data_IF_218138534177
#
_entry.id   IF_218138534177
#
_cell.length_a   1.000
_cell.length_b   1.000
_cell.length_c   1.000
_cell.angle_alpha   90.00
_cell.angle_beta   90.00
_cell.angle_gamma   90.00
#
_symmetry.space_group_name_H-M   'P 1'
#
loop_
_entity.id
_entity.type
_entity.pdbx_description
1 polymer ?
#
# COMPACT_ATOMS: atom_id res chain seq x y z
N UNK A 1 -32.71 14.55 2.63
CA UNK A 1 -32.23 14.51 3.83
C UNK A 1 -31.16 15.48 4.17
N UNK A 2 -31.93 16.72 4.90
CA UNK A 2 -30.53 17.73 5.20
C UNK A 2 -30.02 16.97 6.36
N UNK A 3 -28.19 16.59 6.44
CA UNK A 3 -27.30 16.29 6.87
C UNK A 3 -27.19 17.33 8.00
N UNK A 4 -27.19 16.76 9.25
CA UNK A 4 -27.11 17.78 10.50
C UNK A 4 -25.86 18.68 10.48
N UNK A 5 -26.05 19.90 10.26
CA UNK A 5 -24.92 20.77 10.51
C UNK A 5 -23.92 20.53 11.44
N UNK A 6 -24.09 20.58 12.51
CA UNK A 6 -23.20 20.42 13.88
C UNK A 6 -22.76 19.00 13.82
N UNK A 7 -23.62 18.26 13.53
CA UNK A 7 -22.85 16.62 13.15
C UNK A 7 -21.56 16.61 11.87
N UNK A 8 -21.73 17.25 11.04
CA UNK A 8 -20.84 17.60 9.97
C UNK A 8 -19.76 17.86 10.51
N UNK A 9 -19.52 19.00 11.63
CA UNK A 9 -18.69 20.22 12.32
C UNK A 9 -17.65 19.09 12.82
N UNK A 10 -18.30 18.07 13.68
CA UNK A 10 -18.09 17.20 14.99
C UNK A 10 -17.08 16.11 14.16
N UNK A 11 -18.10 15.70 13.05
CA UNK A 11 -16.84 14.62 12.05
C UNK A 11 -15.93 15.26 11.56
N UNK A 12 -15.71 16.35 10.75
CA UNK A 12 -14.74 17.03 10.33
C UNK A 12 -13.26 17.39 11.25
N UNK A 13 -14.04 17.69 12.41
CA UNK A 13 -12.67 17.73 13.59
C UNK A 13 -12.46 16.49 14.24
N UNK A 14 -13.14 15.52 14.45
CA UNK A 14 -12.43 14.05 14.80
C UNK A 14 -11.82 13.64 13.60
N UNK A 15 -12.06 13.94 12.30
CA UNK A 15 -11.04 13.57 11.34
C UNK A 15 -10.22 13.98 11.16
N UNK A 16 -9.70 15.29 11.30
CA UNK A 16 -8.60 16.13 11.28
C UNK A 16 -8.03 15.54 13.04
N UNK A 17 -8.05 15.47 13.51
CA UNK A 17 -7.78 14.48 15.20
C UNK A 17 -7.33 13.77 14.26
N UNK A 18 -8.17 12.58 13.95
CA UNK A 18 -7.33 11.33 13.34
C UNK A 18 -6.27 11.23 12.61
N UNK A 19 -6.26 11.77 11.84
CA UNK A 19 -5.23 11.81 10.45
C UNK A 19 -4.17 12.94 10.30
N UNK A 20 -4.34 14.22 11.24
CA UNK A 20 -3.64 15.64 11.50
C UNK A 20 -3.13 15.50 12.38
N UNK A 21 -3.20 14.47 13.61
CA UNK A 21 -2.11 14.98 14.86
C UNK A 21 -1.12 13.88 15.01
N UNK A 22 -1.29 12.68 14.64
CA UNK A 22 -0.49 11.67 14.70
C UNK A 22 0.90 11.78 14.07
N UNK A 23 2.18 12.12 14.38
CA UNK A 23 3.14 12.10 14.03
C UNK A 23 4.40 11.51 14.60
N UNK A 24 5.13 10.83 14.06
CA UNK A 24 6.54 9.65 13.09
C UNK A 24 7.28 10.66 14.50
N UNK A 25 7.71 10.08 15.30
CA UNK A 25 9.01 10.37 16.29
C UNK A 25 9.85 10.30 15.05
N UNK A 26 10.81 11.67 15.26
CA UNK A 26 11.58 12.24 14.04
C UNK A 26 12.79 11.24 13.49
N UNK A 27 13.35 9.72 14.82
CA UNK A 27 14.65 8.88 14.29
C UNK A 27 13.53 7.97 12.94
N UNK A 28 12.14 7.43 13.68
CA UNK A 28 10.93 7.19 12.23
C UNK A 28 11.05 7.50 11.26
N UNK A 29 10.69 8.98 11.13
CA UNK A 29 10.43 9.93 10.01
C UNK A 29 11.83 9.93 9.28
N UNK A 30 12.90 10.26 9.72
CA UNK A 30 14.05 10.38 9.03
C UNK A 30 14.95 8.79 8.17
N UNK A 31 14.43 7.90 9.03
CA UNK A 31 14.36 6.19 7.96
C UNK A 31 13.12 6.21 7.07
N UNK A 32 11.90 6.89 7.10
CA UNK A 32 11.19 6.23 6.53
C UNK A 32 11.75 7.27 5.37
N UNK A 33 11.82 8.96 5.61
CA UNK A 33 12.26 9.55 4.36
C UNK A 33 13.04 9.22 3.60
N UNK A 34 14.33 8.84 4.23
CA UNK A 34 15.37 8.25 3.50
C UNK A 34 15.32 7.05 2.20
N UNK A 35 14.30 6.44 3.38
CA UNK A 35 13.77 4.71 2.20
C UNK A 35 12.76 5.56 1.08
N UNK A 36 11.96 6.46 1.51
CA UNK A 36 11.18 7.06 0.36
C UNK A 36 11.60 7.73 -0.78
N UNK A 37 12.88 8.35 -0.51
CA UNK A 37 14.21 9.32 -1.27
C UNK A 37 14.59 8.17 -2.15
N UNK A 38 14.77 6.74 -1.63
CA UNK A 38 15.68 6.13 -2.20
C UNK A 38 14.80 5.30 -3.30
N UNK A 39 13.37 4.92 -2.58
CA UNK A 39 12.45 4.52 -4.09
C UNK A 39 12.53 5.66 -4.90
N UNK A 40 12.58 6.95 -4.68
CA UNK A 40 12.17 8.27 -6.08
C UNK A 40 13.09 7.93 -6.91
N UNK A 41 14.60 7.98 -6.10
CA UNK A 41 15.76 8.11 -6.73
C UNK A 41 15.88 6.67 -7.91
N UNK A 42 15.64 5.44 -7.53
CA UNK A 42 15.22 4.28 -7.81
C UNK A 42 14.83 4.04 -8.84
N UNK A 43 13.46 5.20 -8.93
CA UNK A 43 12.33 5.27 -9.99
C UNK A 43 12.44 6.06 -11.21
N UNK A 44 13.79 6.76 -11.50
CA UNK A 44 13.90 8.06 -12.06
C UNK A 44 13.34 7.89 -13.67
N UNK A 45 12.92 6.61 -14.13
CA UNK A 45 12.57 6.14 -15.41
C UNK A 45 11.05 6.81 -15.11
N UNK A 46 10.65 6.71 -14.35
CA UNK A 46 9.07 7.20 -13.95
C UNK A 46 8.70 7.90 -13.56
N UNK A 47 9.92 8.80 -13.70
CA UNK A 47 9.32 10.33 -12.70
C UNK A 47 9.76 10.56 -11.61
N UNK A 48 10.15 9.51 -10.78
CA UNK A 48 10.44 9.62 -9.51
C UNK A 48 9.17 8.74 -9.35
N UNK A 49 8.30 7.88 -9.82
CA UNK A 49 7.21 7.39 -9.25
C UNK A 49 7.24 6.05 -8.91
N UNK A 50 6.61 5.70 -7.61
CA UNK A 50 6.75 3.78 -7.38
C UNK A 50 5.53 3.45 -6.95
N UNK A 51 5.67 2.16 -6.90
CA UNK A 51 4.19 1.48 -6.42
C UNK A 51 4.50 1.06 -4.79
N UNK A 52 3.87 1.14 -3.92
CA UNK A 52 3.80 0.17 -2.80
C UNK A 52 2.93 -1.16 -2.61
N UNK A 53 3.01 -1.98 -2.46
CA UNK A 53 2.19 -3.17 -2.36
C UNK A 53 2.11 -3.62 -1.04
N UNK A 54 1.11 -3.98 -0.58
CA UNK A 54 0.97 -4.36 0.81
C UNK A 54 1.16 -5.87 0.64
N UNK A 55 1.63 -6.46 0.48
CA UNK A 55 2.05 -8.00 0.38
C UNK A 55 3.28 -8.84 1.59
N UNK A 56 2.73 -9.43 2.43
CA UNK A 56 3.34 -10.01 3.09
C UNK A 56 3.62 -11.65 3.24
N UNK A 57 3.67 -12.36 3.07
CA UNK A 57 3.78 -13.79 2.72
C UNK A 57 3.50 -14.67 3.60
N UNK A 58 3.73 -14.53 4.72
CA UNK A 58 3.73 -14.59 6.36
C UNK A 58 1.80 -14.33 6.48
N UNK A 59 1.57 -13.03 6.70
CA UNK A 59 0.20 -12.79 6.64
C UNK A 59 -1.12 -13.31 5.75
N UNK A 60 -0.50 -13.72 4.39
CA UNK A 60 -1.26 -14.37 3.46
C UNK A 60 -1.21 -15.91 3.58
N UNK A 61 -0.40 -16.51 4.18
CA UNK A 61 -0.48 -17.78 4.60
C UNK A 61 -1.45 -17.84 5.75
N UNK A 62 -1.26 -17.27 6.76
CA UNK A 62 -2.15 -17.33 8.17
C UNK A 62 -3.40 -17.05 7.49
N UNK A 63 -3.62 -15.85 6.97
CA UNK A 63 -5.49 -15.95 6.05
C UNK A 63 -5.42 -16.84 5.25
N UNK A 64 -4.79 -17.50 4.52
CA UNK A 64 -5.37 -18.81 3.82
C UNK A 64 -5.74 -18.19 2.48
N UNK A 65 -4.80 -17.84 2.19
CA UNK A 65 -4.51 -17.30 0.98
C UNK A 65 -3.57 -17.98 0.25
N UNK A 66 -4.24 -19.75 -0.49
CA UNK A 66 -3.59 -19.94 -1.01
C UNK A 66 -4.34 -19.99 -2.41
N UNK A 67 -3.59 -20.66 -3.72
CA UNK A 67 -4.33 -20.98 -5.14
C UNK A 67 -5.25 -21.01 -5.30
N UNK A 68 -6.67 -21.05 -4.59
CA UNK A 68 -7.44 -21.84 -4.95
C UNK A 68 -8.29 -20.87 -5.72
N UNK A 69 -7.80 -20.94 -7.10
CA UNK A 69 -8.93 -20.26 -8.43
C UNK A 69 -10.34 -20.75 -7.57
N UNK A 70 -11.41 -20.00 -7.74
CA UNK A 70 -12.54 -20.83 -7.61
C UNK A 70 -13.72 -20.23 -6.68
N UNK A 71 -13.44 -19.21 -5.59
CA UNK A 71 -14.56 -18.25 -4.82
C UNK A 71 -15.04 -16.94 -5.92
N UNK A 72 -15.79 -16.71 -5.80
CA UNK A 72 -16.46 -15.50 -7.00
C UNK A 72 -15.86 -13.97 -5.82
N UNK A 73 -15.64 -14.10 -4.42
CA UNK A 73 -14.65 -13.17 -4.12
C UNK A 73 -13.31 -13.25 -3.42
N UNK A 74 -12.21 -13.27 -4.18
CA UNK A 74 -11.61 -13.60 -3.90
C UNK A 74 -10.67 -12.25 -2.42
N UNK A 75 -10.08 -12.72 -1.63
CA UNK A 75 -9.95 -11.80 -0.15
C UNK A 75 -9.01 -11.12 -0.31
N UNK A 76 -7.93 -11.86 -1.46
CA UNK A 76 -6.45 -11.97 -1.38
C UNK A 76 -5.71 -12.54 -2.41
N UNK A 77 -4.33 -11.69 -2.58
CA UNK A 77 -3.27 -12.26 -3.89
C UNK A 77 -2.38 -12.41 -3.90
N UNK A 78 -1.75 -13.80 -3.96
CA UNK A 78 -0.58 -14.17 -4.14
C UNK A 78 0.14 -13.36 -5.08
N UNK A 79 1.77 -13.28 -5.16
CA UNK A 79 2.86 -12.33 -5.85
C UNK A 79 2.64 -12.29 -7.06
N UNK A 80 2.22 -13.71 -7.77
CA UNK A 80 2.23 -13.72 -8.87
C UNK A 80 0.51 -12.93 -9.68
N UNK A 81 -0.40 -13.28 -9.10
CA UNK A 81 -1.50 -12.49 -9.34
C UNK A 81 -1.83 -11.19 -9.37
N UNK A 82 -0.58 -10.42 -8.23
CA UNK A 82 -0.18 -8.94 -8.14
C UNK A 82 0.78 -8.78 -9.32
N UNK A 83 1.53 -9.39 -9.56
CA UNK A 83 2.29 -9.54 -11.10
C UNK A 83 1.57 -9.09 -12.04
N UNK A 84 0.69 -9.98 -12.58
CA UNK A 84 -0.35 -10.17 -13.81
C UNK A 84 -1.10 -8.70 -13.39
N UNK A 85 -1.89 -8.61 -12.47
CA UNK A 85 -2.86 -7.63 -12.35
C UNK A 85 -2.19 -6.19 -12.55
N UNK A 86 -1.26 -6.04 -11.70
CA UNK A 86 -0.33 -4.66 -12.07
C UNK A 86 -0.27 -4.51 -13.92
N UNK A 87 0.61 -5.46 -14.49
CA UNK A 87 0.66 -5.68 -15.96
C UNK A 87 -0.10 -5.59 -16.69
N UNK A 88 -1.61 -6.41 -16.77
CA UNK A 88 -2.77 -6.15 -17.08
C UNK A 88 -3.37 -4.73 -17.18
N UNK A 89 -3.16 -3.84 -15.92
CA UNK A 89 -3.50 -3.17 -16.08
C UNK A 89 -2.52 -1.48 -16.48
N UNK A 90 -1.30 -1.92 -17.31
CA UNK A 90 -0.58 -1.08 -17.93
C UNK A 90 0.59 -1.03 -17.31
N UNK A 91 1.04 -1.44 -15.96
CA UNK A 91 2.81 -1.16 -15.04
C UNK A 91 3.48 -2.21 -16.22
N UNK A 92 4.49 -1.12 -16.50
CA UNK A 92 5.51 -1.52 -17.23
C UNK A 92 7.22 -2.29 -16.58
N UNK A 93 8.01 -2.66 -16.90
CA UNK A 93 8.56 -3.60 -16.48
C UNK A 93 9.64 -2.81 -15.38
N UNK A 94 9.71 -1.40 -15.63
CA UNK A 94 10.49 -0.40 -15.35
C UNK A 94 9.96 0.11 -13.80
N UNK A 95 8.57 -0.22 -13.37
CA UNK A 95 8.10 0.11 -12.57
C UNK A 95 8.81 -0.45 -11.45
N UNK A 96 9.00 0.42 -9.95
CA UNK A 96 9.49 0.36 -8.96
C UNK A 96 8.78 -0.15 -8.10
N UNK A 97 8.83 -0.98 -7.33
CA UNK A 97 7.54 -1.69 -6.38
C UNK A 97 8.59 -1.56 -5.12
N UNK A 98 7.74 -1.06 -4.03
CA UNK A 98 8.25 -1.48 -2.99
C UNK A 98 7.12 -2.38 -2.13
N UNK A 99 7.47 -3.45 -1.56
CA UNK A 99 6.64 -4.71 -0.86
C UNK A 99 6.33 -4.49 0.41
N UNK A 100 5.70 -4.31 1.41
CA UNK A 100 5.34 -4.62 3.09
C UNK A 100 6.35 -6.12 3.79
N UNK A 101 6.56 -6.77 2.75
CA UNK A 101 7.24 -7.94 2.91
C UNK A 101 8.91 -7.43 4.02
N UNK A 102 9.25 -8.52 4.67
CA UNK A 102 10.97 -7.40 5.32
C UNK A 102 11.58 -8.48 4.48
N UNK A 103 11.79 -9.52 4.30
CA UNK A 103 13.00 -10.12 3.82
C UNK A 103 12.49 -10.81 2.32
N UNK A 104 13.26 -11.00 1.31
CA UNK A 104 13.45 -11.42 0.08
C UNK A 104 12.67 -13.24 0.49
N UNK A 105 11.30 -13.35 -0.18
CA UNK A 105 11.41 -14.38 -0.25
C UNK A 105 10.70 -15.51 -1.78
N UNK A 106 11.56 -16.68 -1.88
CA UNK A 106 11.20 -17.01 -3.16
C UNK A 106 9.73 -16.95 -3.70
N UNK A 107 8.97 -16.64 -3.02
CA UNK A 107 7.07 -16.99 -3.58
C UNK A 107 7.03 -15.28 -4.17
N UNK A 108 7.83 -14.44 -3.97
CA UNK A 108 7.92 -13.34 -4.69
C UNK A 108 8.89 -13.17 -6.05
N UNK A 109 9.74 -14.09 -6.19
CA UNK A 109 10.36 -14.21 -7.66
C UNK A 109 9.54 -14.21 -8.81
N UNK A 110 8.47 -14.44 -8.68
CA UNK A 110 7.11 -13.89 -10.33
C UNK A 110 7.02 -12.98 -10.47
N UNK A 111 6.95 -12.03 -8.36
CA UNK A 111 6.40 -10.79 -9.22
C UNK A 111 7.84 -10.13 -9.57
N UNK A 112 9.18 -10.31 -9.39
CA UNK A 112 10.42 -10.03 -9.35
C UNK A 112 10.83 -9.93 -11.06
N UNK A 113 10.55 -11.09 -11.78
CA UNK A 113 10.51 -11.17 -13.27
C UNK A 113 9.75 -10.28 -13.82
N UNK A 114 8.89 -10.14 -13.27
CA UNK A 114 8.11 -9.22 -14.11
C UNK A 114 8.21 -7.58 -14.32
N UNK A 115 8.78 -7.31 -12.86
CA UNK A 115 9.15 -5.74 -12.11
C UNK A 115 10.36 -6.35 -11.63
N UNK A 116 11.82 -6.35 -12.16
CA UNK A 116 13.12 -6.49 -11.90
C UNK A 116 13.58 -5.16 -10.52
N UNK A 117 12.54 -3.88 -10.84
CA UNK A 117 12.47 -2.84 -9.53
C UNK A 117 12.04 -3.41 -8.45
N UNK A 118 11.24 -4.23 -7.98
CA UNK A 118 10.77 -4.95 -6.68
C UNK A 118 11.72 -4.91 -5.70
N UNK A 119 11.44 -4.15 -4.62
CA UNK A 119 12.11 -4.30 -2.87
C UNK A 119 11.38 -4.42 -2.31
N UNK A 120 12.55 -5.41 -0.93
CA UNK A 120 11.89 -5.44 0.55
C UNK A 120 11.93 -4.45 1.46
N UNK A 121 11.27 -4.10 2.50
CA UNK A 121 12.04 -3.38 3.58
C UNK A 121 13.65 -3.38 3.79
N UNK A 122 14.07 -4.11 3.79
CA UNK A 122 15.57 -4.95 3.94
C UNK A 122 16.53 -4.37 2.84
N UNK A 123 15.84 -4.83 1.53
CA UNK A 123 16.26 -3.86 0.27
C UNK A 123 17.01 -3.07 0.00
N UNK A 124 15.39 -1.65 0.68
CA UNK A 124 15.33 -0.36 0.82
C UNK A 124 15.57 0.21 2.17
N UNK A 125 15.78 0.07 3.13
CA UNK A 125 16.33 0.55 4.29
C UNK A 125 17.89 0.62 4.22
N UNK A 126 18.29 1.97 4.97
CA UNK A 126 19.81 1.86 5.05
C UNK A 126 20.56 1.03 6.16
N UNK A 127 21.23 0.77 6.05
CA UNK A 127 22.14 -1.01 6.63
C UNK A 127 22.38 -0.22 8.27
N UNK A 128 22.48 0.80 8.14
CA UNK A 128 22.95 1.12 10.18
C UNK A 128 21.30 0.84 10.52
N UNK A 129 20.40 1.22 10.18
CA UNK A 129 19.09 0.98 10.50
C UNK A 129 18.07 -0.17 10.79
N UNK A 130 19.47 -1.26 9.70
CA UNK A 130 18.14 -2.39 9.81
C UNK A 130 18.05 -3.19 11.07
N UNK A 131 19.27 -3.51 12.15
CA UNK A 131 18.88 -4.13 13.13
C UNK A 131 17.98 -3.75 14.54
N UNK A 132 17.85 -2.41 13.80
CA UNK A 132 16.78 -1.43 15.20
C UNK A 132 15.30 -1.93 14.13
N UNK A 133 15.35 -2.03 13.26
CA UNK A 133 13.87 -1.23 12.57
C UNK A 133 13.32 -3.09 11.81
N UNK A 134 13.82 -3.76 11.66
CA UNK A 134 13.81 -5.04 11.43
C UNK A 134 13.89 -6.21 12.35
N UNK A 135 13.86 -5.72 13.47
CA UNK A 135 14.04 -6.49 15.21
C UNK A 135 12.91 -7.73 15.06
N UNK A 136 12.94 -8.61 14.89
CA UNK A 136 11.69 -9.62 15.07
C UNK A 136 10.60 -9.80 16.37
N UNK A 137 11.70 -9.27 17.17
CA UNK A 137 10.88 -9.10 18.74
C UNK A 137 10.30 -7.98 18.83
N UNK A 138 10.69 -6.94 18.16
CA UNK A 138 9.59 -5.74 17.44
C UNK A 138 8.98 -5.04 16.47
N UNK A 139 8.31 -5.79 16.07
CA UNK A 139 7.61 -6.42 14.31
C UNK A 139 6.84 -4.60 14.39
N UNK A 140 6.36 -4.19 15.52
CA UNK A 140 5.72 -3.10 14.85
C UNK A 140 5.99 -2.10 14.15
N UNK A 141 7.19 -1.75 14.75
CA UNK A 141 8.21 -0.34 13.83
C UNK A 141 8.33 -1.11 12.17
N UNK A 142 8.11 -2.25 12.06
CA UNK A 142 7.93 -2.51 10.53
C UNK A 142 6.55 -2.02 10.09
N UNK A 143 5.77 -2.51 10.94
CA UNK A 143 4.47 -2.13 10.45
C UNK A 143 3.97 -0.61 10.08
N UNK A 144 4.70 0.39 11.30
CA UNK A 144 4.65 1.76 11.03
C UNK A 144 5.37 2.32 9.83
N UNK A 145 6.70 1.53 9.83
CA UNK A 145 7.55 1.55 8.31
C UNK A 145 6.60 1.49 6.98
N UNK A 146 6.11 0.13 6.92
CA UNK A 146 4.81 0.11 5.84
C UNK A 146 3.68 0.83 5.80
N UNK A 147 3.08 1.30 7.17
CA UNK A 147 1.60 2.39 7.12
C UNK A 147 2.27 3.67 6.29
N UNK A 148 3.39 4.34 6.46
CA UNK A 148 3.71 5.26 5.73
C UNK A 148 4.43 5.62 4.67
N UNK A 149 5.60 4.34 4.42
CA UNK A 149 6.04 4.04 2.63
C UNK A 149 4.45 3.97 1.71
N UNK A 150 3.34 2.92 2.49
CA UNK A 150 2.35 2.66 1.87
C UNK A 150 1.52 4.45 1.17
N UNK A 151 1.10 5.36 2.28
CA UNK A 151 0.38 6.63 2.33
C UNK A 151 1.48 7.36 1.56
N UNK A 152 2.52 7.24 1.40
CA UNK A 152 3.22 8.24 0.56
C UNK A 152 3.50 7.69 -0.70
N UNK A 153 3.34 6.91 -1.20
CA UNK A 153 3.43 6.05 -2.59
C UNK A 153 2.66 6.78 -3.32
N UNK A 154 2.52 6.79 -4.98
CA UNK A 154 2.00 6.94 -5.84
C UNK A 154 0.80 6.31 -6.12
N UNK A 155 1.13 4.61 -5.92
CA UNK A 155 0.41 4.05 -6.37
C UNK A 155 0.31 3.11 -5.33
N UNK A 156 -1.30 3.06 -4.30
CA UNK A 156 -0.99 1.81 -3.40
C UNK A 156 -2.29 0.20 -3.76
N UNK A 157 -1.90 -1.03 -3.66
CA UNK A 157 -1.88 -1.71 -3.95
C UNK A 157 -2.40 -3.23 -2.80
N UNK A 158 -3.13 -3.37 -2.29
CA UNK A 158 -3.83 -3.63 -1.41
C UNK A 158 -3.46 -5.30 -1.37
N UNK A 159 -2.66 -6.35 -1.23
CA UNK A 159 -2.80 -7.68 -1.63
C UNK A 159 -3.96 -8.80 -0.63
N UNK A 160 -4.33 -7.69 0.49
CA UNK A 160 -5.35 -8.47 0.83
C UNK A 160 -5.95 -6.88 1.91
N UNK A 161 -7.27 -7.52 1.74
CA UNK A 161 -8.28 -7.08 2.49
C UNK A 161 -8.17 -6.52 3.59
N UNK A 162 -8.26 -5.76 4.93
CA UNK A 162 -8.03 -5.85 6.34
C UNK A 162 -7.88 -4.29 6.99
N UNK A 163 -7.63 -3.92 8.01
CA UNK A 163 -6.99 -2.69 8.89
C UNK A 163 -6.25 -1.99 8.46
N UNK A 164 -4.83 -2.75 8.00
CA UNK A 164 -3.59 -2.11 7.29
C UNK A 164 -4.18 -1.25 6.04
N UNK A 165 -5.25 -2.07 4.87
CA UNK A 165 -5.65 -1.19 3.77
C UNK A 165 -6.40 -0.44 4.55
N UNK A 166 -7.38 -0.44 5.22
CA UNK A 166 -8.61 0.30 5.64
C UNK A 166 -7.86 1.66 6.20
N UNK A 167 -6.32 1.49 7.12
CA UNK A 167 -6.00 2.78 7.89
C UNK A 167 -4.79 3.08 6.74
N UNK A 168 -4.43 2.99 6.02
CA UNK A 168 -3.30 3.40 4.27
C UNK A 168 -4.16 4.31 3.40
N UNK A 169 -5.66 3.41 3.09
CA UNK A 169 -6.77 4.09 2.10
C UNK A 169 -7.22 5.53 3.19
N UNK A 170 -7.08 5.27 4.92
CA UNK A 170 -7.62 6.38 5.11
C UNK A 170 -6.68 7.76 5.53
N UNK A 171 -5.53 7.63 5.42
CA UNK A 171 -4.58 8.22 5.03
C UNK A 171 -4.16 9.23 3.83
N UNK A 172 -4.02 8.40 2.90
CA UNK A 172 -4.16 8.80 1.71
C UNK A 172 -5.15 9.55 1.06
N UNK A 173 -6.59 8.92 1.99
CA UNK A 173 -7.70 9.87 1.42
C UNK A 173 -7.44 11.27 2.08
N UNK A 174 -7.24 11.59 2.86
CA UNK A 174 -6.64 13.02 3.76
C UNK A 174 -5.60 13.53 3.73
N UNK A 175 -4.63 12.96 2.51
CA UNK A 175 -3.44 13.82 2.00
C UNK A 175 -3.83 13.98 0.29
N UNK A 176 -5.29 13.54 -0.33
CA UNK A 176 -5.60 13.35 -0.86
C UNK A 176 -4.99 12.20 -2.31
N UNK A 177 -3.83 11.62 -1.68
CA UNK A 177 -3.61 10.69 -2.82
C UNK A 177 -4.73 9.08 -2.65
N UNK A 178 -5.50 9.61 -3.51
CA UNK A 178 -6.33 8.16 -3.89
C UNK A 178 -6.29 7.24 -5.25
N UNK A 179 -4.91 7.33 -5.95
CA UNK A 179 -4.83 6.26 -6.42
C UNK A 179 -4.71 4.87 -5.62
N UNK A 180 -5.31 4.27 -5.68
CA UNK A 180 -5.19 2.91 -4.45
C UNK A 180 -6.26 1.63 -5.58
N UNK A 181 -5.57 0.88 -6.17
CA UNK A 181 -6.39 -0.09 -7.02
C UNK A 181 -6.10 -1.29 -5.72
N UNK A 182 -7.36 -1.98 -5.76
CA UNK A 182 -7.60 -3.08 -5.79
C UNK A 182 -7.20 -4.09 -6.52
N UNK A 183 -6.40 -5.19 -6.08
CA UNK A 183 -6.18 -5.94 -7.56
C UNK A 183 -7.70 -7.53 -7.70
N UNK A 184 -7.70 -7.28 -8.95
CA UNK A 184 -8.68 -8.47 -9.33
C UNK A 184 -8.50 -9.45 -10.27
N UNK A 185 -9.20 -10.54 -10.79
CA UNK A 185 -8.58 -11.39 -11.70
C UNK A 185 -9.43 -10.81 -12.85
N UNK A 186 -8.52 -9.89 -13.76
CA UNK A 186 -8.99 -9.40 -15.49
C UNK A 186 -8.98 -10.84 -16.51
N UNK A 187 -10.21 -10.60 -16.64
CA UNK A 187 -10.44 -11.99 -17.70
C UNK A 187 -9.56 -11.88 -19.06
N UNK A 188 -9.51 -10.27 -19.53
CA UNK A 188 -8.68 -10.13 -20.64
C UNK A 188 -7.55 -10.31 -20.72
N UNK A 189 -7.07 -9.39 -21.85
CA UNK A 189 -5.42 -9.22 -21.99
C UNK A 189 -4.67 -8.11 -21.40
N UNK A 190 -5.78 -6.83 -21.20
CA UNK A 190 -5.46 -5.50 -20.26
C UNK A 190 -7.18 -5.20 -20.06
N UNK A 191 -6.80 -4.22 -18.83
CA UNK A 191 -8.20 -3.62 -18.90
C UNK A 191 -7.59 -1.54 -17.97
N UNK A 192 -8.32 -0.82 -17.74
CA UNK A 192 -7.89 0.50 -17.40
C UNK A 192 -7.91 0.33 -16.06
N UNK A 193 -6.97 0.66 -15.68
CA UNK A 193 -6.72 1.18 -13.93
C UNK A 193 -7.82 1.47 -13.20
N UNK A 194 -9.03 2.40 -13.48
CA UNK A 194 -9.98 2.72 -12.82
C UNK A 194 -10.98 2.36 -12.51
N UNK A 195 -10.89 1.04 -13.82
CA UNK A 195 -11.93 -0.25 -12.96
C UNK A 195 -11.54 -0.52 -11.61
N UNK A 196 -10.44 -0.37 -11.09
CA UNK A 196 -9.93 -1.25 -10.24
C UNK A 196 -9.52 -0.45 -8.56
N UNK A 197 -10.15 1.10 -9.36
CA UNK A 197 -10.52 1.73 -8.01
C UNK A 197 -10.74 1.38 -6.53
N UNK A 198 -10.16 1.48 -5.48
CA UNK A 198 -10.88 1.68 -3.88
C UNK A 198 -12.09 1.47 -4.04
N UNK A 199 -12.92 0.80 -3.28
CA UNK A 199 -14.38 1.12 -3.00
C UNK A 199 -14.19 2.36 -1.98
N UNK A 200 -13.08 2.38 -1.12
CA UNK A 200 -13.29 3.65 -0.35
C UNK A 200 -13.16 4.98 -1.24
N UNK A 201 -12.75 4.70 -2.28
CA UNK A 201 -12.44 6.27 -2.95
C UNK A 201 -13.43 6.26 -4.21
N UNK A 202 -14.30 5.40 -4.75
CA UNK A 202 -15.23 5.52 -5.06
C UNK A 202 -16.45 5.83 -4.71
N UNK A 203 -16.87 4.82 -3.58
CA UNK A 203 -18.02 4.99 -3.12
C UNK A 203 -18.00 6.13 -1.52
N UNK A 204 -16.63 7.00 -1.60
CA UNK A 204 -16.52 7.83 -0.37
C UNK A 204 -17.42 7.61 0.67
N UNK A 205 -16.96 5.88 1.40
CA UNK A 205 -17.91 5.73 2.63
C UNK A 205 -16.65 5.38 3.41
N UNK A 206 -15.07 6.42 3.57
CA UNK A 206 -14.35 5.90 4.44
C UNK A 206 -14.46 7.24 5.01
N UNK A 207 -14.09 7.36 6.42
CA UNK A 207 -14.68 8.45 7.45
C UNK A 207 -13.52 9.62 7.48
N UNK A 208 -12.57 9.29 6.40
CA UNK A 208 -11.27 10.57 5.73
C UNK A 208 -12.10 11.30 5.31
N UNK A 209 -13.16 10.80 4.30
CA UNK A 209 -13.56 12.17 3.82
C UNK A 209 -14.66 13.50 4.13
N UNK A 210 -14.31 12.87 5.62
CA UNK A 210 -15.27 13.91 6.13
C UNK A 210 -14.06 15.23 6.81
N UNK A 211 -13.25 15.16 6.63
CA UNK A 211 -11.77 16.14 6.67
C UNK A 211 -12.16 16.99 5.97
N UNK A 212 -12.81 16.97 4.53
CA UNK A 212 -13.02 17.88 3.55
C UNK A 212 -14.25 18.63 3.50
N UNK A 213 -15.35 17.92 4.33
CA UNK A 213 -16.70 18.59 4.47
C UNK A 213 -17.07 19.90 5.41
#
# INVERSE_FOLDING_TARGET
MKKDKTKTEIDAAACMAMFGTLELQPEVRGVVDSMVERLRTLSRKSDGRFVAVDLRVDVLEKKGCKDKSGSATKSCFNAGEIATFLRKIGFGKDTTIYLTQSRWDSSLDTLKELFPRTYTKEGIMPMDKKDQFLNPEAPTLEEVVDYYICSESDVFVPAISGLFYANVAGKRISSGKTQILVPADIPGSSASPDNYLSHYVTKQNHLAYSCFC
#
